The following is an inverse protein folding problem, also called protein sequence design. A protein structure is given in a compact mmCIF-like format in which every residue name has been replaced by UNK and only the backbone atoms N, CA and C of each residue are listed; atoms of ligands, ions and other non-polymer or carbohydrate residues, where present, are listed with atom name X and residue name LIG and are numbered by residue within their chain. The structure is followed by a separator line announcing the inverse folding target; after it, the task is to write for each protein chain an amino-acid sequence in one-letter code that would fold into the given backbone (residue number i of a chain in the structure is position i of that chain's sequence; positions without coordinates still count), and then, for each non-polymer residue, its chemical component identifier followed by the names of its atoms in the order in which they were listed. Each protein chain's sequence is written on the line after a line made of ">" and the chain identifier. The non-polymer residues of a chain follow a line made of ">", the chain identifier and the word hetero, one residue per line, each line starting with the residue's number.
data_IF_351657443119
#
_entry.id   IF_351657443119
#
_cell.length_a   1.000
_cell.length_b   1.000
_cell.length_c   1.000
_cell.angle_alpha   90.00
_cell.angle_beta   90.00
_cell.angle_gamma   90.00
#
_symmetry.space_group_name_H-M   'P 1'
#
loop_
_entity.id
_entity.type
_entity.pdbx_description
1 polymer ?
#
# COMPACT_ATOMS: atom_id res chain seq x y z
N UNK A 1 16.46 1.89 -13.77
CA UNK A 1 15.45 1.73 -13.62
C UNK A 1 14.48 0.92 -14.85
N UNK A 2 14.16 -0.41 -15.09
CA UNK A 2 14.08 -1.02 -15.93
C UNK A 2 12.70 -1.56 -16.32
N UNK A 3 11.96 -0.42 -17.22
CA UNK A 3 10.04 -0.64 -16.63
C UNK A 3 9.99 -2.43 -17.30
N UNK A 4 9.01 -2.67 -16.62
CA UNK A 4 8.54 -4.13 -16.86
C UNK A 4 6.92 -3.96 -17.25
N UNK A 5 6.34 -4.74 -17.65
CA UNK A 5 4.95 -5.27 -17.46
C UNK A 5 4.78 -6.61 -16.73
N UNK A 6 3.63 -6.34 -16.22
CA UNK A 6 3.10 -7.55 -15.60
C UNK A 6 2.82 -8.82 -16.33
N UNK A 7 2.97 -10.27 -16.33
CA UNK A 7 2.29 -11.22 -17.37
C UNK A 7 0.94 -10.94 -17.87
N UNK A 8 0.77 -11.10 -19.22
CA UNK A 8 -0.71 -10.92 -19.96
C UNK A 8 -1.09 -12.18 -19.44
N UNK A 9 -2.21 -12.19 -19.13
CA UNK A 9 -3.45 -13.19 -18.09
C UNK A 9 -3.29 -13.13 -16.83
N UNK A 10 -2.21 -12.90 -16.23
CA UNK A 10 -1.82 -13.59 -15.20
C UNK A 10 -2.03 -12.61 -13.76
N UNK A 11 -3.30 -12.58 -13.21
CA UNK A 11 -4.18 -11.66 -12.26
C UNK A 11 -3.17 -11.71 -10.90
N UNK A 12 -2.70 -12.94 -10.29
CA UNK A 12 -2.04 -13.14 -9.56
C UNK A 12 -0.85 -12.21 -9.08
N UNK A 13 -0.02 -11.91 -10.81
CA UNK A 13 1.12 -10.80 -10.69
C UNK A 13 0.92 -9.61 -9.81
N UNK A 14 -0.31 -9.06 -9.72
CA UNK A 14 -1.01 -7.93 -9.24
C UNK A 14 -1.83 -8.00 -7.87
N UNK A 15 -1.48 -8.88 -7.70
CA UNK A 15 -2.55 -9.21 -6.43
C UNK A 15 -2.23 -8.87 -5.05
N UNK A 16 -0.95 -8.61 -4.69
CA UNK A 16 -0.36 -7.53 -3.53
C UNK A 16 -0.73 -6.17 -4.12
N UNK A 17 -0.56 -5.68 -5.17
CA UNK A 17 -1.20 -4.35 -5.22
C UNK A 17 -2.28 -4.29 -5.41
N UNK A 18 -3.28 -4.47 -5.71
CA UNK A 18 -4.58 -4.38 -5.51
C UNK A 18 -5.38 -4.79 -4.44
N UNK A 19 -4.72 -5.46 -3.21
CA UNK A 19 -4.95 -5.73 -2.16
C UNK A 19 -4.57 -4.75 -1.50
N UNK A 20 -3.18 -3.86 -1.30
CA UNK A 20 -3.40 -2.58 -0.75
C UNK A 20 -4.10 -1.73 -1.21
N UNK A 21 -4.54 -1.13 -2.80
CA UNK A 21 -5.09 -0.23 -3.18
C UNK A 21 -6.53 -0.08 -2.59
N UNK A 22 -7.08 -1.87 -2.27
CA UNK A 22 -8.20 -1.97 -1.95
C UNK A 22 -8.27 -1.08 0.02
N UNK A 23 -6.92 -1.56 0.49
CA UNK A 23 -7.05 -1.28 1.78
C UNK A 23 -7.01 0.29 1.84
N UNK A 24 -5.84 1.14 0.54
CA UNK A 24 -5.80 2.09 1.24
C UNK A 24 -7.58 3.00 0.78
N UNK A 25 -7.97 2.24 -0.53
CA UNK A 25 -9.56 2.81 -0.33
C UNK A 25 -10.09 2.67 0.63
N UNK A 26 -10.29 1.49 1.41
CA UNK A 26 -11.09 1.43 2.18
C UNK A 26 -10.76 1.68 3.47
N UNK A 27 -9.72 2.71 4.11
CA UNK A 27 -9.41 3.25 5.31
C UNK A 27 -9.02 4.31 4.82
N UNK A 28 -8.71 4.94 3.99
CA UNK A 28 -8.71 6.44 4.04
C UNK A 28 -9.20 7.23 2.62
N UNK A 29 -9.37 6.89 1.69
CA UNK A 29 -10.05 7.78 0.49
C UNK A 29 -11.09 7.41 0.81
N UNK A 30 -11.83 6.13 1.44
CA UNK A 30 -13.70 6.71 1.97
C UNK A 30 -14.11 7.12 2.94
N UNK A 31 -12.76 8.07 3.95
CA UNK A 31 -13.21 8.91 5.24
C UNK A 31 -12.68 10.39 4.75
N UNK A 32 -12.50 10.94 3.80
CA UNK A 32 -12.25 12.39 3.11
C UNK A 32 -12.80 12.53 2.14
N UNK A 33 -13.06 13.52 1.85
CA UNK A 33 -13.46 14.44 0.27
C UNK A 33 -12.76 14.21 -1.04
N UNK A 34 -14.15 13.73 -2.11
CA UNK A 34 -13.34 13.08 -2.97
C UNK A 34 -12.58 14.46 -3.98
N UNK A 35 -11.79 14.97 -3.20
CA UNK A 35 -10.78 16.24 -4.23
C UNK A 35 -9.19 16.16 -4.40
N UNK A 36 -8.73 16.58 -5.30
CA UNK A 36 -7.34 16.73 -5.31
C UNK A 36 -6.35 17.23 -4.13
N UNK A 37 -7.01 18.97 -3.36
CA UNK A 37 -6.20 18.53 -2.03
C UNK A 37 -6.44 17.84 -1.14
N UNK A 38 -7.65 17.34 -0.70
CA UNK A 38 -7.52 16.17 0.29
C UNK A 38 -6.68 15.26 0.23
N UNK A 39 -6.46 14.67 -1.52
CA UNK A 39 -5.99 13.40 -1.42
C UNK A 39 -4.11 13.53 -1.17
N UNK A 40 -4.09 14.68 -1.68
CA UNK A 40 -2.51 15.61 -1.53
C UNK A 40 -1.84 15.34 0.09
N UNK A 41 -3.02 16.04 0.69
CA UNK A 41 -2.63 15.75 2.01
C UNK A 41 -2.64 14.40 2.82
N UNK A 42 -3.70 13.52 2.70
CA UNK A 42 -4.31 12.45 3.40
C UNK A 42 -3.13 11.52 3.05
N UNK A 43 -3.16 11.07 1.77
CA UNK A 43 -2.27 10.00 1.50
C UNK A 43 -0.93 9.73 1.45
N UNK A 44 0.01 10.56 2.04
CA UNK A 44 1.12 10.70 2.18
C UNK A 44 1.38 10.42 3.63
N UNK A 45 0.10 11.04 4.70
CA UNK A 45 0.50 10.62 5.96
C UNK A 45 -0.33 9.13 6.09
N UNK A 46 -1.23 8.68 5.74
CA UNK A 46 -1.63 7.18 5.66
C UNK A 46 -0.32 6.38 4.77
N UNK A 47 -0.11 6.56 3.99
CA UNK A 47 1.16 5.83 3.70
C UNK A 47 2.30 5.90 4.66
N UNK A 48 2.96 7.02 5.37
CA UNK A 48 3.70 7.11 6.22
C UNK A 48 3.11 6.14 7.31
N UNK A 49 1.95 5.81 7.69
CA UNK A 49 1.20 5.37 9.20
C UNK A 49 1.38 3.65 8.53
N UNK A 50 0.48 3.39 7.20
CA UNK A 50 1.05 1.57 6.45
C UNK A 50 2.68 1.40 6.33
N UNK A 51 3.36 2.23 6.10
CA UNK A 51 5.08 1.66 6.09
C UNK A 51 5.78 1.28 7.61
N UNK A 52 5.20 2.20 8.12
CA UNK A 52 6.13 2.67 9.57
C UNK A 52 5.47 1.89 10.96
N UNK A 53 3.76 2.01 10.98
CA UNK A 53 3.36 1.72 11.92
C UNK A 53 2.29 1.06 12.28
N UNK A 54 1.46 0.46 11.31
CA UNK A 54 0.42 -0.62 10.75
C UNK A 54 1.20 -2.25 11.07
N UNK A 55 0.26 -3.00 11.47
CA UNK A 55 1.00 -4.31 11.91
C UNK A 55 0.08 -5.10 11.04
N UNK A 56 0.89 -6.24 10.71
CA UNK A 56 0.20 -6.65 8.85
C UNK A 56 0.07 -8.05 9.81
N UNK A 57 -0.70 -9.16 10.26
CA UNK A 57 -0.79 -10.33 10.96
C UNK A 57 0.49 -11.30 9.78
N UNK A 58 -0.57 -11.54 8.39
CA UNK A 58 0.35 -12.06 7.14
C UNK A 58 1.82 -11.91 7.38
N UNK A 59 2.42 -10.98 7.70
CA UNK A 59 4.07 -10.89 7.86
C UNK A 59 4.33 -11.11 10.03
N UNK A 60 3.62 -11.55 10.09
CA UNK A 60 4.17 -12.00 11.68
C UNK A 60 4.04 -10.79 12.39
N UNK A 61 3.22 -9.74 12.28
CA UNK A 61 2.71 -8.43 13.28
C UNK A 61 4.53 -7.53 12.90
N UNK A 62 4.44 -7.79 11.61
CA UNK A 62 5.86 -6.24 10.99
C UNK A 62 5.22 -5.58 10.19
N UNK A 63 5.67 -4.45 10.40
CA UNK A 63 5.15 -3.48 9.53
C UNK A 63 5.54 -3.59 8.16
N UNK A 64 5.46 -3.02 7.19
CA UNK A 64 6.20 -3.61 5.49
C UNK A 64 7.65 -2.73 5.83
N UNK A 65 7.80 -1.61 6.29
CA UNK A 65 9.37 -1.31 6.31
C UNK A 65 10.41 -2.25 7.44
N UNK A 66 10.08 -2.74 8.25
CA UNK A 66 10.43 -4.13 9.30
C UNK A 66 10.77 -4.92 8.44
N UNK A 67 10.18 -5.48 7.16
CA UNK A 67 9.97 -6.68 6.42
C UNK A 67 11.35 -6.51 5.25
N UNK A 68 11.27 -4.68 4.95
CA UNK A 68 12.32 -4.50 3.67
C UNK A 68 13.73 -4.00 4.22
N UNK A 69 13.67 -3.85 5.53
CA UNK A 69 15.13 -3.88 6.40
C UNK A 69 15.57 -4.92 6.73
N UNK A 70 14.83 -5.86 7.09
CA UNK A 70 15.95 -7.34 7.28
C UNK A 70 16.01 -8.39 5.79
N UNK A 71 15.84 -7.58 4.50
CA UNK A 71 16.39 -8.40 3.52
C UNK A 71 17.64 -7.70 3.31
N UNK A 72 18.41 -6.67 4.13
CA UNK A 72 19.61 -5.62 4.05
C UNK A 72 20.76 -6.90 5.01
#
# INVERSE_FOLDING_TARGET
>A
MLHRHSRVRQANDNGHLERFNRTLQEECLSRIPQTLRAYRKEIPEYLHYYNTKRLHLGINYKTPLQCVQAIG
#
